data_IF_893188138646
#
_entry.id   IF_893188138646
#
_cell.length_a   1.000
_cell.length_b   1.000
_cell.length_c   1.000
_cell.angle_alpha   90.00
_cell.angle_beta   90.00
_cell.angle_gamma   90.00
#
_symmetry.space_group_name_H-M   'P 1'
#
loop_
_entity.id
_entity.type
_entity.pdbx_description
1 polymer ?
#
# COMPACT_ATOMS: atom_id res chain seq x y z
N UNK A 1 -30.48 -25.22 -66.93
CA UNK A 1 -30.36 -24.36 -65.99
C UNK A 1 -29.99 -24.80 -64.45
N UNK A 2 -28.77 -25.54 -64.40
CA UNK A 2 -28.45 -26.01 -63.13
C UNK A 2 -26.97 -26.36 -62.78
N UNK A 3 -26.60 -26.20 -64.02
CA UNK A 3 -24.75 -26.09 -63.82
C UNK A 3 -24.54 -24.76 -63.09
N UNK A 4 -24.63 -23.59 -63.26
CA UNK A 4 -24.59 -22.53 -62.50
C UNK A 4 -24.39 -22.46 -60.56
N UNK A 5 -25.74 -23.40 -60.81
CA UNK A 5 -26.10 -22.95 -59.27
C UNK A 5 -24.66 -24.10 -58.26
N UNK A 6 -24.39 -24.83 -58.90
CA UNK A 6 -23.10 -25.69 -58.38
C UNK A 6 -21.74 -25.31 -58.54
N UNK A 7 -21.58 -24.11 -59.63
CA UNK A 7 -20.43 -23.75 -59.72
C UNK A 7 -19.94 -22.57 -58.47
N UNK A 8 -21.42 -21.96 -58.11
CA UNK A 8 -21.45 -20.93 -57.07
C UNK A 8 -21.27 -21.63 -55.68
N UNK A 9 -21.79 -22.89 -55.32
CA UNK A 9 -21.44 -23.40 -53.98
C UNK A 9 -19.89 -24.11 -53.92
N UNK A 10 -19.92 -24.45 -55.32
CA UNK A 10 -17.98 -24.78 -55.05
C UNK A 10 -17.30 -23.31 -54.64
N UNK A 11 -17.33 -22.40 -55.18
CA UNK A 11 -16.44 -21.23 -55.03
C UNK A 11 -16.79 -20.46 -53.21
N UNK A 12 -17.99 -20.88 -52.57
CA UNK A 12 -18.39 -20.98 -51.21
C UNK A 12 -17.33 -21.40 -50.22
N UNK A 13 -16.86 -23.00 -50.99
CA UNK A 13 -15.68 -23.18 -49.73
C UNK A 13 -14.02 -23.03 -50.37
N UNK A 14 -14.03 -21.70 -51.02
CA UNK A 14 -12.76 -21.20 -50.93
C UNK A 14 -11.53 -21.79 -49.47
N UNK A 15 -10.92 -22.68 -49.49
CA UNK A 15 -10.00 -23.31 -48.95
C UNK A 15 -9.27 -21.90 -47.85
N UNK A 16 -9.83 -21.39 -47.02
CA UNK A 16 -9.46 -20.59 -46.13
C UNK A 16 -7.82 -20.91 -45.91
N UNK A 17 -6.96 -20.42 -46.64
CA UNK A 17 -5.28 -20.86 -45.93
C UNK A 17 -4.93 -20.40 -44.76
N UNK A 18 -4.42 -21.25 -44.19
CA UNK A 18 -4.44 -21.38 -42.46
C UNK A 18 -3.65 -20.15 -42.40
N UNK A 19 -4.23 -19.20 -41.60
CA UNK A 19 -3.13 -17.78 -41.34
C UNK A 19 -2.35 -17.97 -39.96
N UNK A 20 -1.65 -18.80 -39.97
CA UNK A 20 -0.82 -19.16 -39.09
C UNK A 20 0.05 -18.00 -38.35
N UNK A 21 1.17 -17.62 -39.69
CA UNK A 21 1.97 -16.50 -39.45
C UNK A 21 1.05 -15.39 -38.19
N UNK A 22 0.20 -14.48 -39.26
CA UNK A 22 -0.92 -13.62 -38.58
C UNK A 22 -1.73 -13.91 -37.05
N UNK A 23 -1.72 -15.26 -36.81
CA UNK A 23 -2.36 -15.99 -35.45
C UNK A 23 -1.28 -15.72 -34.80
N UNK A 24 0.24 -16.30 -35.03
CA UNK A 24 0.95 -16.21 -34.44
C UNK A 24 1.45 -14.67 -33.48
N UNK A 25 1.34 -13.92 -35.05
CA UNK A 25 1.80 -12.14 -34.59
C UNK A 25 0.92 -11.49 -33.44
N UNK A 26 -1.23 -11.68 -33.75
CA UNK A 26 -1.50 -11.40 -32.44
C UNK A 26 -1.22 -12.05 -31.50
N UNK A 27 -1.44 -13.08 -31.35
CA UNK A 27 -0.32 -13.80 -29.84
C UNK A 27 0.56 -12.84 -29.05
N UNK A 28 1.98 -12.69 -30.09
CA UNK A 28 3.16 -12.11 -29.56
C UNK A 28 2.71 -10.82 -29.12
N UNK A 29 1.79 -10.26 -30.20
CA UNK A 29 1.37 -8.85 -30.13
C UNK A 29 0.88 -8.65 -28.53
N UNK A 30 -0.32 -9.57 -28.59
CA UNK A 30 -0.73 -9.12 -26.96
C UNK A 30 -0.27 -9.78 -25.61
N UNK A 31 0.45 -10.74 -26.04
CA UNK A 31 0.80 -11.41 -24.61
C UNK A 31 2.26 -10.42 -24.57
N UNK A 32 2.97 -9.02 -25.38
CA UNK A 32 4.00 -7.99 -25.16
C UNK A 32 2.99 -7.20 -24.36
N UNK A 33 1.90 -7.01 -25.07
CA UNK A 33 0.90 -5.43 -24.08
C UNK A 33 0.44 -6.50 -22.77
N UNK A 34 0.14 -7.65 -22.98
CA UNK A 34 0.08 -8.09 -21.25
C UNK A 34 1.33 -7.70 -20.46
N UNK A 35 2.12 -7.82 -20.73
CA UNK A 35 3.61 -7.80 -20.10
C UNK A 35 4.28 -6.61 -19.77
N UNK A 36 3.92 -6.04 -20.94
CA UNK A 36 3.69 -4.35 -20.83
C UNK A 36 3.09 -3.43 -19.60
N UNK A 37 1.94 -3.59 -19.75
CA UNK A 37 0.87 -3.34 -18.47
C UNK A 37 1.14 -4.29 -17.07
N UNK A 38 2.11 -5.05 -17.25
CA UNK A 38 2.46 -5.77 -15.63
C UNK A 38 3.61 -5.24 -15.37
N UNK A 39 4.54 -5.04 -16.18
CA UNK A 39 5.46 -4.52 -15.77
C UNK A 39 5.59 -3.08 -15.58
N UNK A 40 4.61 -2.20 -16.00
CA UNK A 40 4.32 -1.20 -15.67
C UNK A 40 3.85 -0.93 -14.05
N UNK A 41 2.80 -2.17 -14.02
CA UNK A 41 2.38 -2.11 -12.51
C UNK A 41 2.99 -2.06 -11.40
N UNK A 42 4.13 -3.33 -11.25
CA UNK A 42 5.31 -3.65 -10.96
C UNK A 42 6.01 -2.15 -10.40
N UNK A 43 6.53 -2.19 -11.97
CA UNK A 43 7.57 -0.69 -11.88
C UNK A 43 6.61 0.73 -10.88
N UNK A 44 5.75 0.89 -11.18
CA UNK A 44 4.86 2.08 -10.22
C UNK A 44 4.67 1.61 -9.22
N UNK A 45 4.64 0.27 -8.64
CA UNK A 45 4.14 0.25 -7.08
C UNK A 45 5.93 0.13 -6.51
N UNK A 46 6.58 -0.27 -7.45
CA UNK A 46 8.10 0.14 -6.25
C UNK A 46 8.44 1.32 -5.92
N UNK A 47 8.54 1.92 -7.35
CA UNK A 47 8.75 3.48 -7.17
C UNK A 47 7.81 4.28 -6.26
N UNK A 48 6.13 3.92 -6.14
CA UNK A 48 5.67 4.22 -5.28
C UNK A 48 6.41 4.15 -4.17
N UNK A 49 6.51 3.02 -3.55
CA UNK A 49 7.12 2.68 -1.96
C UNK A 49 8.93 3.27 -1.86
N UNK A 50 9.19 3.55 -2.60
CA UNK A 50 10.45 4.09 -3.20
C UNK A 50 10.22 5.87 -2.27
N UNK A 51 9.31 6.42 -3.25
CA UNK A 51 8.85 8.04 -3.09
C UNK A 51 8.22 8.44 -2.37
N UNK A 52 7.21 7.46 -1.86
CA UNK A 52 6.22 7.86 -0.05
C UNK A 52 6.67 7.52 1.33
N UNK A 53 6.57 7.89 1.98
CA UNK A 53 5.77 7.47 3.21
C UNK A 53 5.17 6.49 3.64
N UNK A 54 5.08 5.56 3.92
CA UNK A 54 4.19 4.36 4.31
C UNK A 54 3.91 4.47 5.82
N UNK A 55 2.69 4.35 6.47
CA UNK A 55 1.97 4.12 7.68
C UNK A 55 2.42 2.49 7.71
N UNK A 56 3.05 2.25 9.14
CA UNK A 56 3.20 0.55 9.33
C UNK A 56 2.10 0.72 10.60
N UNK A 57 1.43 -0.19 11.19
CA UNK A 57 0.74 -0.35 12.40
C UNK A 57 0.98 -1.70 13.00
N UNK A 58 1.14 -2.05 14.29
CA UNK A 58 2.00 -2.83 15.45
C UNK A 58 1.12 -3.07 16.42
N UNK A 59 -0.48 -3.98 15.86
CA UNK A 59 -1.00 -4.15 17.61
C UNK A 59 -0.17 -4.57 18.32
N UNK A 60 -0.54 -3.61 19.99
CA UNK A 60 -0.15 -3.99 21.00
C UNK A 60 -1.12 -4.66 22.07
N UNK A 61 -1.01 -6.08 22.16
CA UNK A 61 -1.58 -6.79 23.63
C UNK A 61 -1.03 -6.44 24.57
N UNK A 62 -2.17 -6.60 25.16
CA UNK A 62 -2.05 -7.02 26.92
C UNK A 62 -0.98 -7.34 27.50
N UNK A 63 -0.62 -7.55 28.57
CA UNK A 63 0.45 -8.42 28.97
C UNK A 63 -0.19 -9.95 29.27
N UNK A 64 -1.02 -9.62 29.14
CA UNK A 64 -1.80 -11.28 29.52
C UNK A 64 -2.05 -11.67 28.34
N UNK A 65 -1.71 -10.96 27.24
CA UNK A 65 -2.05 -11.47 25.89
C UNK A 65 -3.57 -11.83 25.16
N UNK A 66 -4.11 -10.89 25.96
CA UNK A 66 -5.58 -10.32 25.24
C UNK A 66 -5.51 -9.03 23.77
N UNK A 67 -6.67 -9.55 23.29
CA UNK A 67 -6.52 -8.40 22.41
C UNK A 67 -6.54 -6.83 22.48
N UNK A 68 -6.29 -5.84 21.95
CA UNK A 68 -6.05 -4.43 22.29
C UNK A 68 -6.94 -3.77 21.11
N UNK A 69 -7.50 -2.55 21.06
CA UNK A 69 -7.34 -1.52 20.41
C UNK A 69 -6.10 -0.63 19.96
N UNK A 70 -5.06 -0.74 21.00
CA UNK A 70 -3.69 -0.13 21.44
C UNK A 70 -3.04 -0.48 19.92
N UNK A 71 -2.51 0.39 18.77
CA UNK A 71 -1.66 0.36 18.30
C UNK A 71 -0.20 0.95 18.05
N UNK A 72 0.51 0.81 18.10
CA UNK A 72 2.01 1.60 17.41
C UNK A 72 1.93 1.79 16.06
N UNK A 73 1.77 3.05 15.56
CA UNK A 73 1.61 3.81 14.72
C UNK A 73 3.33 3.93 14.20
N UNK A 74 4.26 4.50 13.42
CA UNK A 74 5.14 4.52 12.80
C UNK A 74 5.01 4.72 11.40
N UNK A 75 5.59 5.85 10.68
CA UNK A 75 5.70 5.89 9.40
C UNK A 75 7.33 5.50 8.81
N UNK A 76 7.61 5.33 7.25
CA UNK A 76 9.09 4.49 6.92
C UNK A 76 8.54 4.80 5.58
N UNK A 77 9.84 5.21 4.56
CA UNK A 77 9.64 5.60 3.47
C UNK A 77 11.17 5.88 2.69
N UNK A 78 11.29 6.41 1.77
CA UNK A 78 12.36 7.03 1.14
C UNK A 78 12.73 7.82 1.42
N UNK A 79 13.64 8.98 0.10
CA UNK A 79 13.87 10.34 0.28
C UNK A 79 12.83 11.33 0.56
N UNK A 80 11.17 10.99 0.52
CA UNK A 80 10.11 12.10 0.87
C UNK A 80 9.95 12.10 2.53
N UNK A 81 9.64 10.79 2.81
CA UNK A 81 9.62 10.47 4.16
C UNK A 81 10.88 10.90 5.68
N UNK A 82 10.56 12.03 5.63
CA UNK A 82 11.66 12.94 6.67
C UNK A 82 10.47 13.34 8.03
N UNK A 83 11.39 13.49 9.25
CA UNK A 83 10.39 13.60 10.30
C UNK A 83 8.93 13.93 10.22
N UNK A 84 8.77 15.37 9.20
CA UNK A 84 7.93 15.91 8.86
C UNK A 84 6.53 15.26 8.14
N UNK A 85 6.95 14.56 6.97
CA UNK A 85 6.52 13.18 6.92
C UNK A 85 5.90 12.64 7.36
N UNK A 86 6.77 11.63 7.90
CA UNK A 86 6.27 10.62 9.38
C UNK A 86 5.25 11.25 10.34
N UNK A 87 5.29 12.46 11.02
CA UNK A 87 4.42 12.97 11.77
C UNK A 87 2.84 13.07 11.15
N UNK A 88 3.07 13.81 9.54
CA UNK A 88 1.63 13.96 9.04
C UNK A 88 1.33 12.42 8.67
N UNK A 89 1.84 11.90 8.56
CA UNK A 89 1.53 10.17 8.28
C UNK A 89 0.52 9.88 9.17
N UNK A 90 1.63 9.55 10.28
CA UNK A 90 1.03 9.33 11.34
C UNK A 90 0.06 10.24 12.06
N UNK A 91 -0.56 11.01 12.14
CA UNK A 91 -1.63 12.04 12.07
C UNK A 91 -2.74 11.38 11.50
N UNK A 92 -2.47 11.47 10.06
CA UNK A 92 -3.71 11.27 9.23
C UNK A 92 -3.92 9.97 9.25
N UNK A 93 -3.20 8.82 9.97
CA UNK A 93 -3.60 7.82 10.16
C UNK A 93 -3.90 7.38 11.56
N UNK A 94 -4.08 7.87 12.56
CA UNK A 94 -5.07 8.26 13.97
C UNK A 94 -6.27 9.11 13.45
N UNK A 95 -6.47 10.20 12.44
CA UNK A 95 -7.52 10.68 12.70
C UNK A 95 -8.81 9.74 11.42
N UNK A 96 -8.30 8.88 10.43
CA UNK A 96 -8.76 8.21 9.58
C UNK A 96 -9.25 7.00 10.05
N UNK A 97 -8.33 6.05 11.42
CA UNK A 97 -8.64 5.21 11.13
C UNK A 97 -9.44 4.81 12.49
N UNK A 98 -9.36 5.88 13.25
CA UNK A 98 -9.95 6.36 14.69
C UNK A 98 -11.49 7.08 14.42
N UNK A 99 -12.73 6.97 15.12
CA UNK A 99 -13.45 7.70 14.22
C UNK A 99 -14.33 8.44 15.74
N UNK A 100 -13.87 9.49 16.10
CA UNK A 100 -14.76 9.98 17.36
C UNK A 100 -16.22 10.11 17.60
N UNK A 101 -16.71 9.90 16.48
CA UNK A 101 -17.95 9.48 16.57
C UNK A 101 -18.57 8.11 17.19
N UNK A 102 -17.61 7.12 16.96
CA UNK A 102 -18.25 5.78 17.68
C UNK A 102 -17.37 5.62 18.85
N UNK A 103 -16.48 6.22 19.22
CA UNK A 103 -15.53 6.25 20.77
C UNK A 103 -14.73 7.11 20.88
N UNK A 104 -14.13 8.14 21.84
CA UNK A 104 -13.40 9.08 21.93
C UNK A 104 -12.08 7.85 22.04
N UNK A 105 -10.92 8.66 21.90
CA UNK A 105 -10.07 7.83 21.42
C UNK A 105 -8.63 8.27 22.04
N UNK A 106 -7.91 7.84 22.64
CA UNK A 106 -5.89 8.54 23.49
C UNK A 106 -4.89 8.25 22.37
N UNK A 107 -3.91 9.09 22.03
CA UNK A 107 -3.02 8.87 21.36
C UNK A 107 -1.79 9.81 21.81
N UNK A 108 -0.64 9.36 21.94
CA UNK A 108 0.44 9.92 22.29
C UNK A 108 1.71 9.91 20.89
N UNK A 109 2.30 10.84 20.92
CA UNK A 109 3.31 10.89 19.37
C UNK A 109 4.71 11.09 20.52
N UNK A 110 5.87 10.18 20.15
CA UNK A 110 6.84 10.23 20.71
C UNK A 110 7.53 10.42 19.58
N UNK A 111 8.90 11.26 20.06
CA UNK A 111 9.83 11.49 19.29
C UNK A 111 10.98 10.05 19.31
N UNK A 112 11.96 9.87 18.28
CA UNK A 112 13.10 9.17 18.15
C UNK A 112 14.31 10.00 18.57
N UNK A 113 15.06 10.18 19.24
CA UNK A 113 15.82 11.07 19.40
C UNK A 113 16.91 10.29 19.09
N UNK A 114 17.16 9.31 18.35
CA UNK A 114 18.46 8.61 17.99
C UNK A 114 18.40 9.15 16.44
N UNK A 115 17.60 9.33 15.61
CA UNK A 115 17.33 9.66 14.12
C UNK A 115 17.00 11.08 13.95
N UNK A 116 18.00 11.95 13.51
CA UNK A 116 18.60 13.50 13.49
C UNK A 116 16.89 14.11 12.54
N UNK A 117 17.00 15.45 12.79
CA UNK A 117 15.94 15.87 12.57
C UNK A 117 15.70 15.79 11.11
N UNK A 118 16.77 15.81 10.15
CA UNK A 118 16.50 15.47 8.76
C UNK A 118 17.28 14.34 8.84
N UNK A 119 16.76 13.02 7.97
CA UNK A 119 17.15 12.17 7.91
C UNK A 119 16.06 11.54 6.42
N UNK A 120 16.87 11.19 5.60
CA UNK A 120 16.19 10.20 4.09
C UNK A 120 17.07 9.13 4.10
N UNK A 121 15.79 8.35 4.36
CA UNK A 121 16.44 6.56 4.10
C UNK A 121 16.24 6.68 2.72
N UNK A 122 17.83 7.00 2.18
CA UNK A 122 18.43 7.05 0.27
C UNK A 122 18.80 5.20 0.27
N UNK A 123 18.97 4.59 1.26
CA UNK A 123 18.61 2.58 1.30
C UNK A 123 18.10 2.31 1.08
N UNK A 124 18.05 0.65 1.04
CA UNK A 124 16.90 -0.29 1.15
C UNK A 124 16.35 -0.70 2.81
N UNK A 125 17.46 -0.63 3.00
CA UNK A 125 17.18 -0.06 4.64
C UNK A 125 16.71 0.98 5.14
N UNK A 126 15.72 1.28 5.27
CA UNK A 126 15.03 2.86 5.95
C UNK A 126 15.00 3.40 7.18
N UNK A 127 15.89 2.20 7.74
CA UNK A 127 16.52 2.56 9.62
C UNK A 127 15.06 3.14 10.37
N UNK A 128 15.34 3.62 10.99
CA UNK A 128 14.64 3.79 12.50
C UNK A 128 13.87 4.70 12.24
N UNK A 129 12.27 4.74 12.46
CA UNK A 129 11.28 6.01 12.09
C UNK A 129 11.81 6.89 13.35
N UNK A 130 11.75 8.28 12.55
CA UNK A 130 11.93 9.59 13.43
C UNK A 130 10.30 9.62 14.53
N UNK A 131 9.41 9.57 13.97
CA UNK A 131 8.22 9.45 15.12
C UNK A 131 7.00 8.05 15.27
N UNK A 132 6.89 7.97 16.16
CA UNK A 132 5.71 6.58 16.46
C UNK A 132 5.10 7.30 17.57
N UNK A 133 3.86 6.82 17.31
CA UNK A 133 2.61 6.88 18.17
C UNK A 133 1.96 5.63 18.93
N UNK A 134 1.24 5.70 19.75
CA UNK A 134 0.26 5.23 20.45
C UNK A 134 -1.09 5.40 20.66
N UNK A 135 -1.90 4.72 19.76
CA UNK A 135 -3.09 5.11 19.94
C UNK A 135 -4.38 4.05 19.93
N UNK A 136 -5.62 4.29 20.77
CA UNK A 136 -6.17 3.20 21.12
C UNK A 136 -7.79 3.96 21.42
N UNK A 137 -8.59 3.23 21.63
CA UNK A 137 -9.86 3.44 22.19
C UNK A 137 -10.48 3.75 23.83
N UNK A 138 -11.21 5.11 24.12
CA UNK A 138 -10.69 4.69 25.85
C UNK A 138 -11.17 4.03 26.70
N UNK A 139 -11.74 2.76 26.05
CA UNK A 139 -11.63 1.30 27.00
C UNK A 139 -10.18 0.28 26.83
N UNK A 140 -9.34 1.33 26.22
CA UNK A 140 -7.79 0.57 26.51
C UNK A 140 -6.91 1.53 27.06
N UNK A 141 -7.44 2.79 27.49
CA UNK A 141 -7.22 4.05 27.80
C UNK A 141 -5.64 3.82 28.87
N UNK A 142 -5.62 2.94 29.80
CA UNK A 142 -5.05 2.29 31.00
C UNK A 142 -3.31 1.67 30.12
N UNK A 143 -3.98 1.01 29.15
CA UNK A 143 -2.44 0.55 28.33
C UNK A 143 -1.83 1.62 27.45
N UNK A 144 -2.82 2.46 26.96
CA UNK A 144 -2.56 3.70 26.11
C UNK A 144 -1.25 4.55 27.17
N UNK A 145 -1.96 4.89 28.65
CA UNK A 145 -1.34 5.00 29.47
C UNK A 145 0.35 4.76 29.67
N UNK A 146 0.12 3.23 30.00
CA UNK A 146 1.16 2.84 30.12
C UNK A 146 2.29 2.56 29.00
N UNK A 147 1.76 2.52 27.70
CA UNK A 147 2.77 2.83 26.64
C UNK A 147 3.51 3.68 26.44
N UNK A 148 2.43 4.82 26.64
CA UNK A 148 2.87 6.42 26.64
C UNK A 148 4.20 6.80 27.18
N UNK A 149 4.36 6.36 28.45
CA UNK A 149 4.87 6.55 29.46
C UNK A 149 5.53 8.52 30.02
N UNK A 150 6.00 8.90 29.75
CA UNK A 150 6.35 10.47 30.20
C UNK A 150 5.42 10.97 29.18
N UNK A 151 5.64 11.15 27.77
CA UNK A 151 4.76 11.17 26.57
C UNK A 151 4.03 12.00 27.11
N UNK A 152 3.38 13.67 26.17
CA UNK A 152 1.98 13.93 26.17
C UNK A 152 1.26 13.25 25.62
N UNK A 153 -0.23 13.09 26.52
CA UNK A 153 -1.78 11.93 26.04
C UNK A 153 -2.17 12.51 25.71
N UNK A 154 -2.97 13.08 24.54
CA UNK A 154 -3.66 13.86 23.61
C UNK A 154 -4.98 13.00 23.88
N UNK A 155 -6.42 13.32 24.11
CA UNK A 155 -7.92 12.89 23.89
C UNK A 155 -8.56 13.71 22.99
N UNK A 156 -9.07 13.02 22.24
CA UNK A 156 -10.04 13.63 20.95
C UNK A 156 -11.66 12.43 20.91
#
# INVERSE_FOLDING_TARGET
MSTDITEKIEKVHEKRKPRFKALFQYICISLLLIAAVEYFKYSTRIHYEWFHCTAVKEQINYIDGSESSVNKIFAKGGPSCDKRGELKIIMKRITRDYEPNDENFSFCIVENENVPSIHYPLTEDKGQPGYYAFVGYDYDKELVKEVCKDSTIYHM
#
